data_IF_672262816034
#
_entry.id   IF_672262816034
#
_cell.length_a   1.000
_cell.length_b   1.000
_cell.length_c   1.000
_cell.angle_alpha   90.00
_cell.angle_beta   90.00
_cell.angle_gamma   90.00
#
_symmetry.space_group_name_H-M   'P 1'
#
loop_
_entity.id
_entity.type
_entity.pdbx_description
1 polymer ?
#
# COMPACT_ATOMS: atom_id res chain seq x y z
N UNK A 1 14.12 -31.77 -14.10
CA UNK A 1 13.80 -30.46 -14.16
C UNK A 1 12.62 -29.53 -12.79
N UNK A 2 13.83 -29.37 -11.92
CA UNK A 2 13.23 -28.43 -10.50
C UNK A 2 12.84 -27.32 -11.51
N UNK A 3 11.30 -27.10 -11.17
CA UNK A 3 10.48 -26.10 -11.10
C UNK A 3 10.53 -25.27 -9.28
N UNK A 4 11.36 -24.37 -9.69
CA UNK A 4 11.99 -23.38 -8.50
C UNK A 4 10.80 -22.76 -8.01
N UNK A 5 9.49 -23.05 -7.58
CA UNK A 5 8.96 -22.67 -6.87
C UNK A 5 9.17 -21.18 -5.78
N UNK A 6 9.57 -20.20 -6.74
CA UNK A 6 9.54 -18.74 -6.01
C UNK A 6 8.52 -18.30 -5.14
N UNK A 7 9.06 -18.62 -3.81
CA UNK A 7 8.06 -18.48 -2.69
C UNK A 7 7.76 -17.05 -2.05
N UNK A 8 6.64 -16.30 -2.23
CA UNK A 8 6.31 -15.09 -1.65
C UNK A 8 5.54 -15.15 -0.55
N UNK A 9 6.35 -14.52 0.82
CA UNK A 9 6.17 -14.34 2.32
C UNK A 9 5.79 -13.00 2.70
N UNK A 10 5.04 -12.74 2.94
CA UNK A 10 4.36 -11.76 3.82
C UNK A 10 4.47 -11.67 5.06
N UNK A 11 5.52 -11.01 5.72
CA UNK A 11 6.27 -10.84 6.94
C UNK A 11 5.27 -9.39 7.72
N UNK A 12 5.06 -9.30 8.90
CA UNK A 12 4.87 -8.24 9.74
C UNK A 12 6.45 -7.61 9.52
N UNK A 13 6.62 -6.07 9.52
CA UNK A 13 7.50 -5.15 9.60
C UNK A 13 8.37 -5.21 11.10
N UNK A 14 9.45 -5.28 11.53
CA UNK A 14 10.01 -5.13 12.47
C UNK A 14 11.44 -5.98 12.83
N UNK A 15 12.17 -6.28 11.46
CA UNK A 15 13.35 -7.06 11.25
C UNK A 15 14.66 -5.58 11.00
N UNK A 16 15.30 -5.51 11.54
CA UNK A 16 16.89 -4.51 10.96
C UNK A 16 16.93 -4.91 9.77
N UNK A 17 17.11 -3.36 9.00
CA UNK A 17 16.82 -2.87 7.84
C UNK A 17 15.47 -3.02 7.47
N UNK A 18 14.11 -3.20 7.80
CA UNK A 18 13.19 -3.14 7.17
C UNK A 18 12.83 -1.98 7.06
N UNK A 19 13.16 -1.09 7.64
CA UNK A 19 12.61 0.66 7.99
C UNK A 19 13.54 0.95 6.68
N UNK A 20 14.77 1.23 6.42
CA UNK A 20 15.47 1.56 5.70
C UNK A 20 15.54 1.15 4.28
N UNK A 21 14.92 -0.09 4.18
CA UNK A 21 15.00 -0.64 3.03
C UNK A 21 13.42 0.30 2.19
N UNK A 22 12.40 0.24 3.20
CA UNK A 22 11.18 0.67 2.76
C UNK A 22 11.49 2.15 2.19
N UNK A 23 12.08 2.94 2.71
CA UNK A 23 12.59 4.07 2.54
C UNK A 23 13.71 4.31 0.69
N UNK A 24 14.53 3.39 1.18
CA UNK A 24 15.19 3.38 -0.24
C UNK A 24 14.82 2.80 -1.15
N UNK A 25 13.96 2.30 -1.22
CA UNK A 25 12.92 1.40 -2.11
C UNK A 25 12.40 2.50 -3.18
N UNK A 26 11.30 3.21 -2.01
CA UNK A 26 10.73 3.97 -2.65
C UNK A 26 11.36 5.59 -3.20
N UNK A 27 12.22 5.97 -2.46
CA UNK A 27 13.11 6.50 -3.29
C UNK A 27 13.91 6.32 -4.73
N UNK A 28 14.80 5.12 -5.02
CA UNK A 28 14.39 4.52 -6.45
C UNK A 28 13.98 4.29 -7.40
N UNK A 29 12.72 3.63 -6.65
CA UNK A 29 11.99 3.14 -7.76
C UNK A 29 11.03 4.11 -8.26
N UNK A 30 10.59 5.31 -7.34
CA UNK A 30 9.93 6.58 -7.77
C UNK A 30 10.29 7.83 -8.74
N UNK A 31 12.08 7.78 -8.17
CA UNK A 31 12.79 8.66 -9.27
C UNK A 31 12.83 7.97 -10.77
N UNK A 32 13.21 6.72 -10.76
CA UNK A 32 13.53 5.71 -12.26
C UNK A 32 12.27 5.64 -12.88
N UNK A 33 10.82 5.84 -12.16
CA UNK A 33 9.45 5.32 -12.70
C UNK A 33 9.07 6.35 -13.35
N UNK A 34 9.06 7.82 -12.10
CA UNK A 34 8.18 8.87 -12.21
C UNK A 34 9.03 10.20 -12.30
N UNK A 35 10.46 10.43 -12.25
CA UNK A 35 11.54 11.56 -12.13
C UNK A 35 11.37 12.01 -10.55
N UNK A 36 10.69 11.62 -10.10
CA UNK A 36 10.38 12.36 -8.05
C UNK A 36 11.40 12.13 -7.92
N UNK A 37 12.04 13.54 -7.04
CA UNK A 37 13.07 13.75 -6.10
C UNK A 37 12.76 13.68 -5.00
N UNK A 38 14.31 13.92 -4.26
CA UNK A 38 14.41 13.33 -2.67
C UNK A 38 13.36 13.86 -1.93
N UNK A 39 12.72 14.89 -2.34
CA UNK A 39 11.25 15.39 -1.85
C UNK A 39 10.43 14.08 -0.79
N UNK A 40 10.27 13.45 -2.26
CA UNK A 40 9.31 12.21 -1.76
C UNK A 40 10.35 10.90 -0.89
N UNK A 41 11.09 11.13 -0.61
CA UNK A 41 11.93 10.08 -0.20
C UNK A 41 12.10 10.75 1.13
N UNK A 42 12.21 11.88 1.12
CA UNK A 42 12.01 12.44 2.41
C UNK A 42 10.46 12.56 3.30
N UNK A 43 9.66 12.51 2.70
CA UNK A 43 8.57 11.98 3.19
C UNK A 43 8.25 10.77 3.60
N UNK A 44 8.87 9.79 2.79
CA UNK A 44 8.78 8.35 3.09
C UNK A 44 9.19 8.11 4.26
N UNK A 45 10.39 8.65 4.72
CA UNK A 45 11.47 8.79 5.70
C UNK A 45 10.57 9.16 6.95
N UNK A 46 9.80 10.11 6.76
CA UNK A 46 9.13 11.02 7.87
C UNK A 46 7.50 9.81 8.66
N UNK A 47 7.34 9.34 7.55
CA UNK A 47 5.93 8.40 7.80
C UNK A 47 6.70 7.23 8.00
N UNK A 48 7.74 6.19 7.63
CA UNK A 48 8.28 5.69 8.33
C UNK A 48 9.11 5.79 9.74
N UNK A 49 9.37 6.78 9.91
CA UNK A 49 10.36 6.70 11.46
C UNK A 49 8.60 7.20 12.36
N UNK A 50 7.92 7.98 11.94
CA UNK A 50 6.80 7.91 12.65
C UNK A 50 5.80 6.66 13.20
N UNK A 51 5.51 5.76 12.60
CA UNK A 51 5.41 4.64 12.29
C UNK A 51 6.41 4.06 13.10
N UNK A 52 7.36 3.89 13.51
CA UNK A 52 8.57 3.07 14.42
C UNK A 52 8.61 3.41 15.55
N UNK A 53 8.64 5.09 15.85
CA UNK A 53 8.32 5.76 17.52
C UNK A 53 7.64 5.64 17.68
N UNK A 54 5.87 5.43 17.35
CA UNK A 54 5.01 5.72 17.98
C UNK A 54 3.77 4.44 17.80
N UNK A 55 3.57 3.94 16.68
CA UNK A 55 2.52 3.03 16.24
C UNK A 55 2.20 1.67 17.93
N UNK A 56 0.57 1.87 17.86
CA UNK A 56 -0.09 0.88 18.61
C UNK A 56 -0.33 -0.38 17.95
N UNK A 57 0.04 -1.54 17.87
CA UNK A 57 -0.04 -2.74 17.59
C UNK A 57 -1.95 -3.30 17.55
N UNK A 58 -2.41 -2.72 18.34
CA UNK A 58 -3.90 -2.87 17.94
C UNK A 58 -4.46 -2.19 16.77
N UNK A 59 -3.67 -1.10 16.37
CA UNK A 59 -4.85 -0.46 15.95
C UNK A 59 -3.82 0.09 14.27
N UNK A 60 -2.63 -0.42 14.55
CA UNK A 60 -1.74 -0.10 13.50
C UNK A 60 -0.89 -0.83 13.44
N UNK A 61 -0.46 -1.42 11.63
CA UNK A 61 0.25 -2.59 11.32
C UNK A 61 0.96 -2.18 9.88
N UNK A 62 2.21 -2.54 9.56
CA UNK A 62 2.82 -2.67 8.30
C UNK A 62 3.82 -4.15 7.93
N UNK A 63 3.71 -4.24 6.36
CA UNK A 63 4.50 -5.76 6.03
C UNK A 63 5.19 -5.35 4.81
N UNK A 64 6.02 -6.47 5.18
CA UNK A 64 7.17 -6.57 3.95
C UNK A 64 6.85 -7.77 2.97
N UNK A 65 6.80 -8.01 2.01
CA UNK A 65 6.74 -8.59 0.83
C UNK A 65 8.16 -9.20 0.99
N UNK A 66 8.56 -10.18 0.62
CA UNK A 66 9.60 -11.18 0.25
C UNK A 66 9.42 -12.12 -0.94
N UNK A 67 10.54 -11.99 -1.72
CA UNK A 67 10.36 -13.90 -2.75
C UNK A 67 11.92 -13.80 -2.50
N UNK A 68 11.91 -15.05 -2.02
CA UNK A 68 12.83 -15.80 -1.73
C UNK A 68 13.61 -15.46 -0.90
N UNK A 69 13.38 -15.16 0.11
CA UNK A 69 14.13 -14.07 0.99
C UNK A 69 14.49 -12.55 0.86
N UNK A 70 14.17 -12.17 -0.81
CA UNK A 70 14.71 -10.76 -0.65
C UNK A 70 13.44 -9.88 -0.52
N UNK A 71 13.53 -8.65 -0.46
CA UNK A 71 12.58 -8.08 -0.03
C UNK A 71 11.97 -7.23 -1.49
N UNK A 72 10.87 -6.96 -1.46
CA UNK A 72 10.11 -6.97 -2.86
C UNK A 72 8.67 -6.22 -2.46
N UNK A 73 8.17 -6.00 -1.74
CA UNK A 73 7.09 -5.18 -1.25
C UNK A 73 7.19 -4.72 0.10
N UNK A 74 5.88 -3.39 0.11
CA UNK A 74 5.47 -2.76 1.68
C UNK A 74 4.46 -2.28 1.87
N UNK A 75 3.78 -2.41 2.88
CA UNK A 75 2.03 -1.83 3.01
C UNK A 75 1.97 -1.52 4.42
N UNK A 76 1.80 -0.29 4.60
CA UNK A 76 1.71 0.38 6.08
C UNK A 76 -0.06 0.44 5.95
N UNK A 77 -0.82 0.43 7.29
CA UNK A 77 -2.11 0.20 7.94
C UNK A 77 -1.68 1.20 9.12
N UNK A 78 -1.97 2.49 8.89
CA UNK A 78 -1.96 3.85 10.17
C UNK A 78 -3.12 4.16 10.73
N UNK A 79 -3.61 4.77 11.86
CA UNK A 79 -4.74 5.37 11.86
C UNK A 79 -4.69 6.59 11.20
N UNK A 80 -6.13 7.27 11.20
CA UNK A 80 -5.94 8.47 10.46
C UNK A 80 -6.03 9.66 11.55
N UNK A 81 -4.93 10.29 11.76
CA UNK A 81 -5.12 11.23 12.89
C UNK A 81 -6.54 12.35 12.80
N UNK A 82 -6.96 12.85 12.02
CA UNK A 82 -8.20 13.28 11.83
C UNK A 82 -9.60 12.71 12.41
N UNK A 83 -9.79 11.40 11.93
CA UNK A 83 -10.82 10.26 11.88
C UNK A 83 -10.52 9.11 13.20
N UNK A 84 -10.64 9.16 13.87
CA UNK A 84 -10.46 7.77 15.09
C UNK A 84 -10.96 6.57 14.48
N UNK A 85 -12.11 6.61 13.87
CA UNK A 85 -13.15 5.90 13.22
C UNK A 85 -12.61 5.47 11.96
N UNK A 86 -11.44 5.66 11.04
CA UNK A 86 -10.48 6.05 10.17
C UNK A 86 -9.40 5.17 10.16
N UNK A 87 -9.08 4.20 9.22
CA UNK A 87 -7.75 3.84 8.77
C UNK A 87 -6.84 4.31 8.02
N UNK A 88 -5.76 4.59 7.33
CA UNK A 88 -4.63 4.89 6.22
C UNK A 88 -4.11 3.67 5.35
N UNK A 89 -4.31 3.34 4.66
CA UNK A 89 -3.49 2.98 4.01
C UNK A 89 -2.35 4.03 3.34
N UNK A 90 -0.94 3.40 3.22
CA UNK A 90 0.03 4.67 2.71
C UNK A 90 1.22 3.52 2.92
N UNK A 91 1.80 4.32 1.73
CA UNK A 91 3.34 3.86 1.41
C UNK A 91 3.81 1.94 0.92
N UNK A 92 2.21 1.82 0.07
CA UNK A 92 1.86 0.81 -1.17
C UNK A 92 3.28 0.87 -2.05
N UNK A 93 4.19 -0.41 -2.03
CA UNK A 93 5.60 -0.34 -2.98
C UNK A 93 5.06 -1.96 -3.40
N UNK A 94 5.36 -2.16 -5.16
CA UNK A 94 6.10 -3.30 -5.83
C UNK A 94 6.86 -3.26 -6.23
N UNK A 95 8.56 -3.77 -5.91
CA UNK A 95 9.57 -3.85 -6.29
C UNK A 95 9.50 -4.01 -7.48
N UNK A 96 9.99 -3.70 -8.79
CA UNK A 96 10.30 -4.10 -10.26
C UNK A 96 10.38 -5.73 -9.74
N UNK A 97 11.09 -5.77 -9.01
CA UNK A 97 12.05 -7.53 -8.81
C UNK A 97 10.25 -8.70 -8.52
N UNK A 98 9.68 -7.74 -7.55
CA UNK A 98 8.43 -8.60 -6.96
C UNK A 98 7.31 -8.27 -8.02
N UNK A 99 7.39 -7.37 -9.40
CA UNK A 99 5.46 -7.80 -10.43
C UNK A 99 5.30 -8.84 -10.89
N UNK A 100 4.03 -8.87 -11.45
CA UNK A 100 3.54 -9.68 -11.63
C UNK A 100 3.11 -10.89 -11.33
N UNK A 101 3.24 -11.51 -10.17
CA UNK A 101 3.14 -12.14 -9.13
C UNK A 101 1.84 -11.93 -7.74
N UNK A 102 0.83 -10.97 -8.68
CA UNK A 102 -0.30 -10.51 -7.67
C UNK A 102 0.15 -9.77 -6.34
N UNK A 103 1.40 -9.50 -6.09
CA UNK A 103 2.23 -8.62 -4.75
C UNK A 103 1.02 -7.49 -3.80
N UNK A 104 0.67 -6.93 -4.76
CA UNK A 104 0.23 -5.50 -4.74
C UNK A 104 -1.36 -5.64 -4.12
N UNK A 105 -1.58 -6.75 -4.89
CA UNK A 105 -2.98 -7.45 -4.46
C UNK A 105 -3.19 -8.00 -3.20
N UNK A 106 -2.08 -8.86 -2.90
CA UNK A 106 -2.03 -9.77 -1.20
C UNK A 106 -2.00 -8.42 -0.40
N UNK A 107 -0.70 -7.70 -0.79
CA UNK A 107 -1.13 -6.62 0.51
C UNK A 107 -1.92 -5.92 0.78
N UNK A 108 -2.84 -5.14 -0.17
CA UNK A 108 -3.77 -4.65 0.14
C UNK A 108 -4.76 -5.16 0.91
N UNK A 109 -5.27 -6.55 0.40
CA UNK A 109 -6.01 -7.63 1.29
C UNK A 109 -5.35 -7.44 2.90
N UNK A 110 -4.47 -7.96 2.68
CA UNK A 110 -3.96 -7.98 3.97
C UNK A 110 -3.89 -6.57 4.78
N UNK A 111 -3.72 -5.59 4.13
CA UNK A 111 -3.84 -4.30 5.16
C UNK A 111 -5.98 -4.16 5.34
N UNK A 112 -6.49 -4.74 4.18
CA UNK A 112 -7.96 -4.72 4.75
C UNK A 112 -8.15 -5.81 5.68
N UNK A 113 -8.06 -6.45 5.54
CA UNK A 113 -8.24 -7.98 6.65
C UNK A 113 -7.74 -7.44 8.29
N UNK A 114 -6.61 -6.44 7.86
CA UNK A 114 -6.22 -5.99 9.66
C UNK A 114 -7.12 -4.70 9.83
N UNK A 115 -7.69 -3.56 9.15
CA UNK A 115 -8.01 -2.70 9.18
C UNK A 115 -10.08 -3.35 9.75
N UNK A 116 -10.30 -4.20 9.18
CA UNK A 116 -11.66 -4.76 9.49
C UNK A 116 -11.39 -5.24 11.19
N UNK A 117 -10.52 -6.15 11.01
CA UNK A 117 -10.19 -6.64 12.01
C UNK A 117 -10.16 -6.03 13.58
N UNK A 118 -9.14 -4.71 13.23
CA UNK A 118 -9.14 -3.88 14.33
C UNK A 118 -10.21 -2.72 14.35
N UNK A 119 -11.31 -3.08 13.77
CA UNK A 119 -12.88 -2.20 14.06
C UNK A 119 -12.55 -0.86 13.47
N UNK A 120 -12.13 -0.49 12.21
CA UNK A 120 -12.05 0.46 11.50
C UNK A 120 -13.82 0.68 10.82
N UNK A 121 -14.09 1.56 10.45
CA UNK A 121 -15.43 2.03 10.34
C UNK A 121 -14.78 2.06 8.86
N UNK A 122 -14.21 2.71 8.54
CA UNK A 122 -13.50 3.04 7.10
C UNK A 122 -11.89 3.46 6.83
N UNK A 123 -11.52 3.14 5.55
CA UNK A 123 -9.83 3.36 5.12
C UNK A 123 -9.98 3.68 4.38
N UNK A 124 -8.94 5.02 4.52
CA UNK A 124 -8.55 6.05 3.48
C UNK A 124 -6.99 6.29 3.14
N UNK A 125 -7.03 6.43 1.63
CA UNK A 125 -5.40 6.31 1.40
C UNK A 125 -5.96 7.77 0.12
N UNK A 126 -4.71 8.40 -0.07
CA UNK A 126 -3.97 9.43 -0.63
C UNK A 126 -3.36 9.12 -1.79
N UNK A 127 -3.10 9.16 -3.05
CA UNK A 127 -2.24 8.88 -3.87
C UNK A 127 -2.41 9.68 -5.21
N UNK A 128 -1.31 9.63 -6.25
CA UNK A 128 -1.03 10.28 -7.74
C UNK A 128 -1.45 9.86 -8.81
N UNK A 129 -2.19 10.68 -9.66
CA UNK A 129 -2.99 9.86 -10.69
C UNK A 129 -1.61 9.01 -11.73
N UNK A 130 -0.30 9.16 -11.64
CA UNK A 130 0.84 8.34 -12.20
C UNK A 130 0.93 7.00 -11.55
N UNK A 131 0.52 6.80 -10.74
CA UNK A 131 0.21 5.67 -9.90
C UNK A 131 -0.94 4.57 -10.50
N UNK A 132 -0.61 3.99 -12.05
CA UNK A 132 -2.42 3.84 -12.38
C UNK A 132 -2.26 1.97 -11.82
N UNK A 133 -1.27 1.01 -11.55
CA UNK A 133 -1.37 0.11 -10.64
C UNK A 133 -1.92 -0.18 -9.93
N UNK A 134 -1.52 0.79 -8.52
CA UNK A 134 -2.04 0.59 -7.26
C UNK A 134 -3.60 1.39 -7.67
N UNK A 135 -4.09 1.98 -8.59
CA UNK A 135 -5.42 2.53 -8.37
C UNK A 135 -6.46 1.74 -8.89
N UNK A 136 -5.76 0.66 -10.19
CA UNK A 136 -6.37 -0.22 -10.26
C UNK A 136 -6.60 -1.39 -9.16
N UNK A 137 -6.24 -1.51 -8.14
CA UNK A 137 -6.17 -2.51 -7.12
C UNK A 137 -7.35 -2.25 -6.30
N UNK A 138 -7.14 -1.26 -5.93
CA UNK A 138 -8.02 -0.11 -4.88
C UNK A 138 -9.57 -0.01 -5.40
N UNK A 139 -9.68 0.27 -7.14
CA UNK A 139 -11.12 0.01 -7.37
C UNK A 139 -11.57 -1.06 -7.71
N UNK A 140 -10.62 -2.04 -7.65
CA UNK A 140 -11.35 -3.73 -7.57
C UNK A 140 -11.68 -3.88 -6.56
N UNK A 141 -10.80 -3.06 -5.41
CA UNK A 141 -11.54 -3.81 -4.26
C UNK A 141 -12.53 -2.97 -3.63
N UNK A 142 -13.20 -1.79 -4.35
CA UNK A 142 -14.45 -1.09 -4.05
C UNK A 142 -14.15 0.62 -3.48
N UNK A 143 -12.69 0.82 -3.39
CA UNK A 143 -12.26 1.95 -3.32
C UNK A 143 -13.16 3.03 -4.24
N UNK A 144 -13.25 3.93 -3.40
CA UNK A 144 -14.04 5.42 -4.02
C UNK A 144 -13.37 6.58 -4.39
N UNK A 145 -13.58 6.82 -5.54
CA UNK A 145 -13.01 8.61 -5.64
C UNK A 145 -13.44 9.62 -4.80
N UNK A 146 -12.99 9.99 -3.88
CA UNK A 146 -14.00 11.02 -3.20
C UNK A 146 -13.33 12.69 -3.24
N UNK A 147 -11.86 13.11 -3.76
CA UNK A 147 -11.38 13.88 -4.46
C UNK A 147 -10.12 14.15 -4.85
N UNK A 148 -9.84 14.93 -5.96
CA UNK A 148 -8.58 15.01 -6.48
C UNK A 148 -8.35 16.74 -6.26
N UNK A 149 -7.06 17.03 -6.46
CA UNK A 149 -6.52 18.19 -6.30
C UNK A 149 -5.06 18.72 -7.08
N UNK A 150 -4.98 19.41 -7.83
CA UNK A 150 -4.17 19.69 -8.80
C UNK A 150 -2.68 19.67 -7.69
N UNK A 151 -1.57 19.37 -7.87
CA UNK A 151 -0.13 20.28 -6.56
C UNK A 151 0.75 19.91 -7.67
N UNK A 152 1.93 20.66 -6.77
CA UNK A 152 3.37 20.70 -7.20
C UNK A 152 4.12 20.10 -6.56
N UNK A 153 4.35 18.79 -6.32
CA UNK A 153 5.09 18.18 -5.05
C UNK A 153 6.55 17.24 -6.23
N UNK A 154 7.31 16.90 -5.32
CA UNK A 154 8.81 15.86 -5.87
C UNK A 154 9.06 16.54 -7.08
N UNK A 155 9.29 17.86 -7.36
CA UNK A 155 9.52 18.63 -8.53
C UNK A 155 8.92 18.57 -10.07
N UNK A 156 7.54 17.88 -9.59
CA UNK A 156 6.65 17.21 -10.71
C UNK A 156 5.44 17.95 -10.23
N UNK A 157 4.61 18.15 -11.05
CA UNK A 157 3.21 18.88 -11.69
C UNK A 157 2.16 17.56 -11.25
N UNK A 158 1.18 17.08 -10.69
CA UNK A 158 0.79 15.75 -10.03
C UNK A 158 -0.78 16.64 -9.59
N UNK A 159 -1.68 15.23 -10.10
CA UNK A 159 -3.11 15.37 -9.24
C UNK A 159 -3.05 14.77 -8.61
N UNK A 160 -3.66 14.69 -7.09
CA UNK A 160 -3.43 13.88 -5.63
C UNK A 160 -4.83 13.59 -6.03
N UNK A 161 -5.30 12.29 -5.46
CA UNK A 161 -6.32 12.15 -5.51
C UNK A 161 -6.65 11.16 -4.20
N UNK A 162 -7.72 11.16 -3.48
CA UNK A 162 -8.01 10.34 -1.95
C UNK A 162 -9.22 9.80 -2.81
N UNK A 163 -9.22 8.39 -2.11
CA UNK A 163 -10.12 7.16 -2.14
C UNK A 163 -10.31 6.94 -0.91
N UNK A 164 -11.34 6.39 -0.86
CA UNK A 164 -12.15 6.29 0.65
C UNK A 164 -12.70 4.57 0.23
N UNK A 165 -13.21 3.60 1.18
CA UNK A 165 -13.67 2.28 1.20
C UNK A 165 -14.70 1.97 2.80
N UNK A 166 -15.68 1.83 2.73
CA UNK A 166 -16.37 1.92 3.68
C UNK A 166 -16.18 0.31 3.72
N UNK A 167 -15.63 -0.19 5.56
CA UNK A 167 -15.45 -1.14 5.73
C UNK A 167 -16.33 -2.48 6.62
N UNK A 168 -17.52 -1.43 7.35
CA UNK A 168 -18.82 -2.06 7.46
C UNK A 168 -19.58 -2.87 6.19
N UNK A 169 -19.62 -2.60 4.67
CA UNK A 169 -20.13 -2.59 3.93
C UNK A 169 -19.86 -4.35 3.90
N UNK A 170 -21.01 -5.14 3.51
CA UNK A 170 -20.85 -6.49 3.25
C UNK A 170 -19.58 -6.75 1.88
N UNK A 171 -18.43 -7.81 2.02
CA UNK A 171 -18.10 -8.03 0.34
C UNK A 171 -18.58 -7.85 -0.61
N UNK A 172 -18.68 -7.51 -1.68
CA UNK A 172 -19.03 -7.65 -2.91
C UNK A 172 -19.06 -9.48 -3.17
N UNK A 173 -20.11 -10.13 -3.60
CA UNK A 173 -20.04 -11.52 -3.47
C UNK A 173 -19.33 -11.72 -4.90
N UNK A 174 -18.36 -12.64 -5.11
CA UNK A 174 -17.95 -13.29 -6.21
C UNK A 174 -18.66 -13.00 -6.89
N UNK A 175 -18.19 -12.73 -8.32
CA UNK A 175 -19.29 -12.82 -9.79
C UNK A 175 -18.85 -13.94 -9.74
N UNK A 176 -19.71 -15.41 -10.32
CA UNK A 176 -20.32 -16.24 -10.43
C UNK A 176 -19.77 -16.62 -12.23
N UNK A 177 -18.98 -16.20 -12.75
CA UNK A 177 -18.95 -16.47 -13.88
C UNK A 177 -20.49 -17.68 -14.50
N UNK A 178 -21.40 -17.28 -14.96
CA UNK A 178 -22.02 -18.32 -15.60
C UNK A 178 -21.24 -18.72 -17.39
N UNK A 179 -20.52 -19.70 -16.98
CA UNK A 179 -20.58 -20.34 -18.33
C UNK A 179 -21.39 -20.41 -18.80
N UNK A 180 -21.64 -20.20 -20.07
CA UNK A 180 -22.73 -20.61 -20.94
C UNK A 180 -21.70 -21.12 -21.90
N UNK A 181 -22.09 -22.95 -21.77
CA UNK A 181 -21.84 -23.18 -22.52
C UNK A 181 -22.07 -23.15 -24.61
#
# INVERSE_FOLDING_TARGET
MRTDHETVTLRPLGRPGHLGWVVQAHGEVYAAEFGWNTDFEGLVAQIVAGYAARHDPNWEAAWIAELDGRRVGCIFCVSDPDDPTAAKLRILLVHPDGRGRGLGRRLVDTCLEFARAAGYARIRLWTNHPLEAARRIYLARGFVLTGEEPHRSFGVDLVGQTYELDLAAPRPAPTVGFDVG
#
